data_IF_259408976133
#
_entry.id   IF_259408976133
#
_cell.length_a   1.000
_cell.length_b   1.000
_cell.length_c   1.000
_cell.angle_alpha   90.00
_cell.angle_beta   90.00
_cell.angle_gamma   90.00
#
_symmetry.space_group_name_H-M   'P 1'
#
loop_
_entity.id
_entity.type
_entity.pdbx_description
1 polymer ?
#
# COMPACT_ATOMS: atom_id res chain seq x y z
N UNK A 1 44.10 16.80 -7.82
CA UNK A 1 43.17 16.96 -6.98
C UNK A 1 42.72 17.87 -7.84
N UNK A 2 42.14 17.68 -8.88
CA UNK A 2 40.94 19.25 -9.49
C UNK A 2 39.82 19.36 -8.61
N UNK A 3 39.93 21.35 -8.10
CA UNK A 3 38.99 21.05 -7.31
C UNK A 3 37.75 21.86 -8.10
N UNK A 4 36.11 21.43 -8.13
CA UNK A 4 35.32 21.54 -8.78
C UNK A 4 34.93 23.08 -8.61
N UNK A 5 34.85 23.65 -9.81
CA UNK A 5 34.54 24.91 -10.22
C UNK A 5 33.43 25.74 -9.80
N UNK A 6 33.25 26.43 -9.00
CA UNK A 6 31.88 27.00 -8.00
C UNK A 6 30.81 27.06 -9.24
N UNK A 7 30.83 26.49 -10.52
CA UNK A 7 29.73 26.82 -11.28
C UNK A 7 29.60 24.88 -11.53
N UNK A 8 30.43 24.59 -10.86
CA UNK A 8 29.71 22.90 -11.24
C UNK A 8 29.32 22.55 -9.89
N UNK A 9 29.38 23.30 -8.73
CA UNK A 9 28.63 23.29 -7.52
C UNK A 9 27.41 23.68 -7.61
N UNK A 10 27.32 24.88 -7.97
CA UNK A 10 25.80 25.96 -8.38
C UNK A 10 24.93 25.15 -9.45
N UNK A 11 25.54 24.08 -10.58
CA UNK A 11 24.91 23.27 -11.33
C UNK A 11 24.35 22.27 -10.35
N UNK A 12 24.88 21.83 -9.45
CA UNK A 12 24.42 20.46 -9.00
C UNK A 12 23.52 20.75 -7.95
N UNK A 13 23.45 21.96 -7.02
CA UNK A 13 22.60 22.54 -6.23
C UNK A 13 21.36 22.62 -6.84
N UNK A 14 21.18 23.64 -8.15
CA UNK A 14 20.39 23.32 -8.82
C UNK A 14 19.57 22.49 -9.62
N UNK A 15 19.88 21.16 -9.71
CA UNK A 15 19.84 19.82 -9.76
C UNK A 15 19.00 19.48 -9.05
N UNK A 16 19.65 19.26 -7.79
CA UNK A 16 19.34 18.94 -6.39
C UNK A 16 17.95 19.45 -6.59
N UNK A 17 17.42 20.53 -6.01
CA UNK A 17 16.58 21.60 -6.39
C UNK A 17 15.00 21.01 -7.03
N UNK A 18 15.64 20.96 -8.16
CA UNK A 18 14.72 20.71 -9.25
C UNK A 18 14.14 19.45 -9.52
N UNK A 19 15.02 17.92 -8.86
CA UNK A 19 14.77 16.85 -8.55
C UNK A 19 13.75 16.58 -7.75
N UNK A 20 13.48 17.80 -6.86
CA UNK A 20 12.39 17.57 -5.63
C UNK A 20 11.09 18.54 -6.44
N UNK A 21 11.29 18.29 -7.38
CA UNK A 21 9.38 18.49 -8.17
C UNK A 21 8.73 17.21 -8.14
N UNK A 22 7.62 17.36 -7.38
CA UNK A 22 6.68 16.09 -7.15
C UNK A 22 6.45 15.74 -8.62
N UNK A 23 6.12 14.51 -8.66
CA UNK A 23 5.91 13.77 -9.97
C UNK A 23 4.73 13.98 -10.33
N UNK A 24 4.49 14.81 -10.86
CA UNK A 24 2.72 14.50 -11.60
C UNK A 24 2.00 13.45 -11.98
N UNK A 25 1.65 12.73 -10.84
CA UNK A 25 0.73 11.55 -11.44
C UNK A 25 -0.67 11.66 -11.00
N UNK A 26 -0.83 10.88 -12.26
CA UNK A 26 -2.81 10.91 -12.54
C UNK A 26 -3.48 10.51 -10.83
N UNK A 27 -4.57 11.49 -10.93
CA UNK A 27 -5.48 11.22 -9.89
C UNK A 27 -6.32 10.57 -9.74
N UNK A 28 -6.24 9.31 -8.99
CA UNK A 28 -7.47 8.32 -8.70
C UNK A 28 -8.41 8.65 -7.89
N UNK A 29 -9.59 9.10 -8.01
CA UNK A 29 -10.71 9.13 -7.15
C UNK A 29 -11.34 8.07 -6.98
N UNK A 30 -12.27 7.41 -5.48
CA UNK A 30 -12.68 5.98 -5.34
C UNK A 30 -13.46 6.61 -4.36
N UNK A 31 -14.53 5.52 -4.45
CA UNK A 31 -15.63 5.79 -3.19
C UNK A 31 -16.43 4.50 -3.20
N UNK A 32 -16.61 3.94 -2.08
CA UNK A 32 -17.97 2.70 -1.78
C UNK A 32 -18.69 3.02 -1.82
N UNK A 33 -19.60 1.78 -2.05
CA UNK A 33 -21.53 1.92 -2.12
C UNK A 33 -22.03 2.06 -0.31
N UNK A 34 -21.25 2.08 0.51
CA UNK A 34 -21.49 2.16 2.29
C UNK A 34 -20.25 2.06 2.58
N UNK A 35 -19.74 3.05 3.54
CA UNK A 35 -18.63 3.30 3.97
C UNK A 35 -18.80 3.00 5.86
N UNK A 36 -20.26 2.27 5.78
CA UNK A 36 -19.97 1.82 7.56
C UNK A 36 -20.65 0.64 7.56
N UNK A 37 -20.21 -0.94 7.98
CA UNK A 37 -21.03 -2.13 7.77
C UNK A 37 -21.24 -2.18 9.57
N UNK A 38 -22.34 -2.19 9.79
CA UNK A 38 -22.49 -3.13 11.37
C UNK A 38 -22.45 -4.46 11.39
N UNK A 39 -21.52 -4.88 12.51
CA UNK A 39 -21.67 -6.53 12.94
C UNK A 39 -22.52 -6.35 14.31
N UNK A 40 -23.87 -7.06 13.67
CA UNK A 40 -24.70 -7.96 14.71
C UNK A 40 -24.18 -8.96 15.07
N UNK A 41 -25.36 -9.60 16.14
CA UNK A 41 -25.06 -11.10 16.37
C UNK A 41 -25.21 -12.25 15.09
N UNK A 42 -26.02 -11.70 13.99
CA UNK A 42 -26.62 -13.24 13.07
C UNK A 42 -26.04 -12.17 11.99
N UNK A 43 -24.55 -11.58 11.56
CA UNK A 43 -24.15 -11.13 10.80
C UNK A 43 -23.53 -12.25 9.87
N UNK A 44 -23.79 -12.64 8.68
CA UNK A 44 -24.01 -13.31 7.58
C UNK A 44 -22.48 -12.61 6.40
N UNK A 45 -21.83 -11.58 6.55
CA UNK A 45 -21.40 -10.78 5.43
C UNK A 45 -22.03 -9.90 4.72
N UNK A 46 -21.15 -8.49 3.85
CA UNK A 46 -21.62 -7.16 3.66
C UNK A 46 -20.85 -7.39 2.22
N UNK A 47 -21.62 -7.63 1.14
CA UNK A 47 -20.84 -6.99 -0.26
C UNK A 47 -21.03 -5.85 -0.50
N UNK A 48 -19.72 -5.44 -0.95
CA UNK A 48 -19.23 -3.81 -0.95
C UNK A 48 -18.78 -3.09 -2.37
N UNK A 49 -19.13 -2.44 -3.02
CA UNK A 49 -18.81 -2.02 -4.61
C UNK A 49 -18.07 -0.59 -4.46
N UNK A 50 -16.92 -0.73 -5.24
CA UNK A 50 -16.05 0.26 -4.96
C UNK A 50 -16.32 0.54 -6.31
N UNK A 51 -16.44 2.44 -6.92
CA UNK A 51 -16.36 2.91 -8.01
C UNK A 51 -15.13 4.02 -7.71
N UNK A 52 -14.47 4.12 -9.02
CA UNK A 52 -13.32 5.41 -9.42
C UNK A 52 -13.57 5.21 -10.58
N UNK A 53 -13.01 6.46 -10.85
CA UNK A 53 -12.34 7.43 -11.63
C UNK A 53 -10.70 7.80 -11.83
N UNK A 54 -10.39 8.28 -12.94
CA UNK A 54 -9.04 8.42 -12.98
C UNK A 54 -9.08 9.75 -13.58
N UNK A 55 -8.42 10.86 -13.20
CA UNK A 55 -8.85 12.45 -13.54
C UNK A 55 -7.43 12.65 -14.23
N UNK A 56 -7.72 12.85 -15.43
CA UNK A 56 -6.33 13.08 -16.38
C UNK A 56 -6.38 14.84 -16.21
N UNK A 57 -5.33 15.14 -15.86
CA UNK A 57 -4.82 16.39 -16.02
C UNK A 57 -3.97 16.63 -17.65
N UNK A 58 -3.95 18.07 -17.59
CA UNK A 58 -3.32 18.72 -18.43
C UNK A 58 -2.18 18.18 -19.04
N UNK A 59 -1.22 17.83 -18.39
CA UNK A 59 -0.10 16.97 -18.26
C UNK A 59 0.04 15.73 -18.32
N UNK A 60 -1.36 14.86 -18.19
CA UNK A 60 -1.45 13.05 -18.74
C UNK A 60 -2.02 13.28 -19.67
N UNK A 61 -0.72 12.33 -20.08
CA UNK A 61 -0.52 11.39 -21.83
C UNK A 61 -1.47 10.27 -21.39
N UNK A 62 -2.17 10.03 -22.13
CA UNK A 62 -2.74 8.98 -21.97
C UNK A 62 -2.46 7.92 -22.38
N UNK A 63 -2.55 6.77 -21.58
CA UNK A 63 -1.41 5.28 -21.52
C UNK A 63 -2.41 4.82 -22.69
N UNK A 64 -1.59 4.18 -23.40
CA UNK A 64 -2.12 3.06 -24.54
C UNK A 64 -2.59 1.93 -24.04
N UNK A 65 -1.94 1.33 -22.91
CA UNK A 65 -2.00 0.11 -21.96
C UNK A 65 -2.90 0.86 -20.76
N UNK A 66 -3.67 0.25 -20.56
CA UNK A 66 -4.67 0.30 -19.86
C UNK A 66 -4.36 0.65 -18.52
N UNK A 67 -4.89 0.87 -17.04
CA UNK A 67 -4.53 0.97 -15.27
C UNK A 67 -4.80 -0.11 -15.06
N UNK A 68 -3.62 -0.91 -14.35
CA UNK A 68 -4.36 -1.56 -13.20
C UNK A 68 -4.44 -0.98 -11.78
N UNK A 69 -5.63 -2.34 -11.24
CA UNK A 69 -6.11 -1.66 -10.14
C UNK A 69 -5.67 -2.28 -8.65
N UNK A 70 -4.95 -2.05 -7.87
CA UNK A 70 -4.91 -3.03 -6.61
C UNK A 70 -5.55 -2.27 -5.61
N UNK A 71 -6.16 -3.03 -4.73
CA UNK A 71 -7.03 -3.48 -3.73
C UNK A 71 -6.42 -3.65 -2.36
N UNK A 72 -5.84 -2.95 -1.51
CA UNK A 72 -5.81 -3.59 -0.18
C UNK A 72 -6.80 -3.89 0.71
N UNK A 73 -7.14 -4.77 1.28
CA UNK A 73 -8.20 -4.54 2.43
C UNK A 73 -7.38 -4.89 3.97
N UNK A 74 -7.48 -3.85 4.74
CA UNK A 74 -6.51 -4.23 5.97
C UNK A 74 -7.65 -4.40 7.41
N UNK A 75 -7.89 -4.80 8.27
CA UNK A 75 -8.34 -4.95 9.35
C UNK A 75 -7.51 -4.18 10.98
N UNK A 76 -8.54 -3.88 11.51
CA UNK A 76 -7.55 -3.18 12.83
C UNK A 76 -6.23 -4.09 12.77
N UNK A 77 -5.43 -3.20 13.54
CA UNK A 77 -3.89 -3.18 14.11
C UNK A 77 -3.70 -3.51 15.02
N UNK A 78 -3.32 -4.78 15.33
CA UNK A 78 -3.53 -5.26 16.92
C UNK A 78 -1.94 -5.96 17.00
N UNK A 79 -1.26 -6.25 18.05
CA UNK A 79 -0.50 -7.27 18.03
C UNK A 79 -0.87 -8.58 19.06
N UNK A 80 -0.71 -9.31 18.50
CA UNK A 80 -1.00 -11.26 18.03
C UNK A 80 0.15 -11.61 17.77
N UNK A 81 0.22 -12.92 18.79
CA UNK A 81 0.69 -14.05 19.07
C UNK A 81 1.46 -15.16 17.99
N UNK A 82 1.96 -15.13 17.22
CA UNK A 82 2.13 -16.21 16.16
C UNK A 82 2.96 -17.36 16.77
N UNK A 83 2.63 -18.81 16.03
CA UNK A 83 3.03 -19.85 16.43
C UNK A 83 3.72 -20.37 14.75
N UNK A 84 4.80 -20.52 14.75
CA UNK A 84 5.52 -21.64 13.80
C UNK A 84 5.29 -22.95 14.89
N UNK A 85 4.70 -23.84 13.08
CA UNK A 85 4.50 -25.24 13.48
C UNK A 85 5.87 -25.82 12.66
N UNK A 86 6.09 -26.88 13.57
CA UNK A 86 7.14 -27.45 12.95
C UNK A 86 7.04 -28.94 13.44
N UNK A 87 7.45 -30.51 12.53
CA UNK A 87 7.71 -31.73 12.56
C UNK A 87 8.37 -31.82 13.66
N UNK A 88 7.82 -32.25 14.83
CA UNK A 88 9.28 -33.17 15.78
C UNK A 88 8.44 -34.52 15.83
N UNK A 89 9.21 -35.83 15.68
CA UNK A 89 9.42 -37.23 15.95
C UNK A 89 8.01 -37.61 15.06
N UNK A 90 7.84 -36.62 14.26
CA UNK A 90 6.20 -37.25 12.96
C UNK A 90 5.25 -36.47 13.48
N UNK A 91 4.87 -35.63 14.23
CA UNK A 91 3.78 -34.78 14.96
C UNK A 91 4.16 -33.38 14.69
N UNK A 92 2.82 -32.60 14.75
CA UNK A 92 3.15 -31.19 14.29
C UNK A 92 2.95 -30.73 15.51
N UNK A 93 3.51 -29.89 16.30
CA UNK A 93 3.89 -29.54 17.15
C UNK A 93 4.09 -27.35 16.75
N UNK A 94 3.36 -26.57 17.86
CA UNK A 94 3.75 -25.78 17.88
C UNK A 94 5.02 -25.60 18.58
N UNK A 95 6.21 -25.07 17.88
CA UNK A 95 7.65 -25.40 18.40
C UNK A 95 7.91 -23.42 19.06
N UNK A 96 8.25 -22.57 17.95
CA UNK A 96 8.69 -21.15 18.50
C UNK A 96 7.13 -20.31 18.20
N UNK A 97 6.25 -19.73 19.26
CA UNK A 97 6.41 -18.43 19.49
C UNK A 97 6.74 -16.62 19.27
N UNK A 98 6.39 -16.18 18.30
CA UNK A 98 6.78 -14.74 18.11
C UNK A 98 5.51 -13.70 18.52
N UNK A 99 6.04 -12.49 18.87
CA UNK A 99 4.75 -11.39 19.05
C UNK A 99 5.12 -10.62 18.31
N UNK A 100 3.87 -10.10 17.27
CA UNK A 100 3.77 -9.29 16.00
C UNK A 100 3.29 -8.20 16.38
N UNK A 101 3.97 -7.04 16.73
CA UNK A 101 3.27 -5.71 17.27
C UNK A 101 2.29 -5.03 16.22
N UNK A 102 1.26 -4.30 16.17
CA UNK A 102 1.04 -3.58 15.29
C UNK A 102 0.67 -3.90 13.87
N UNK A 103 0.54 -5.27 14.01
CA UNK A 103 -0.17 -5.59 12.81
C UNK A 103 -1.58 -5.64 12.19
N UNK A 104 -1.55 -5.86 11.18
CA UNK A 104 -3.56 -6.01 10.60
C UNK A 104 -3.99 -7.18 10.69
N UNK A 105 -4.96 -7.40 11.45
CA UNK A 105 -5.71 -8.33 12.05
C UNK A 105 -6.22 -8.95 10.68
N UNK A 106 -6.28 -8.57 9.43
CA UNK A 106 -7.09 -8.95 8.12
C UNK A 106 -6.17 -8.32 7.13
N UNK A 107 -5.37 -8.75 6.19
CA UNK A 107 -4.72 -8.23 4.79
C UNK A 107 -5.02 -9.47 3.89
N UNK A 108 -5.91 -8.38 2.79
CA UNK A 108 -6.12 -9.48 0.95
C UNK A 108 -5.54 -8.27 0.12
N UNK A 109 -4.74 -8.84 -0.64
CA UNK A 109 -4.89 -8.06 -2.33
C UNK A 109 -4.96 -8.55 -3.08
N UNK A 110 -5.80 -7.39 -3.42
CA UNK A 110 -6.93 -8.45 -4.97
C UNK A 110 -6.25 -7.21 -5.88
N UNK A 111 -5.40 -7.85 -7.23
CA UNK A 111 -5.01 -7.14 -8.33
C UNK A 111 -5.82 -7.97 -9.35
#
# INVERSE_FOLDING_TARGET
MRRPSLVAVLGGFAALIFSALPAAGERLVASLSNHRVMIASNFVGEELILFGGIEQDAASRPRRAGYDIIVTVTGPRQSMVTFRKERVLGLWVNTDSRVLENVPAYLAVLA
#
